data_IF_606781267687
#
_entry.id   IF_606781267687
#
_cell.length_a   1.000
_cell.length_b   1.000
_cell.length_c   1.000
_cell.angle_alpha   90.00
_cell.angle_beta   90.00
_cell.angle_gamma   90.00
#
_symmetry.space_group_name_H-M   'P 1'
#
loop_
_entity.id
_entity.type
_entity.pdbx_description
1 polymer ?
#
# COMPACT_ATOMS: atom_id res chain seq x y z
N UNK A 1 -12.22 -41.68 50.66
CA UNK A 1 -10.90 -40.78 50.26
C UNK A 1 -11.41 -40.88 48.63
N UNK A 2 -12.06 -41.68 47.95
CA UNK A 2 -11.82 -41.48 46.50
C UNK A 2 -13.48 -40.40 45.62
N UNK A 3 -14.47 -40.00 46.46
CA UNK A 3 -15.47 -38.84 46.41
C UNK A 3 -15.60 -37.97 46.54
N UNK A 4 -14.01 -37.26 47.23
CA UNK A 4 -13.18 -35.69 46.83
C UNK A 4 -12.82 -35.47 45.46
N UNK A 5 -11.83 -36.54 45.17
CA UNK A 5 -10.75 -36.87 43.83
C UNK A 5 -12.27 -36.41 42.65
N UNK A 6 -13.02 -37.35 42.50
CA UNK A 6 -14.35 -37.32 41.53
C UNK A 6 -15.00 -36.00 41.36
N UNK A 7 -15.20 -35.51 42.44
CA UNK A 7 -15.81 -34.06 42.82
C UNK A 7 -14.97 -33.12 42.03
N UNK A 8 -13.79 -33.41 42.39
CA UNK A 8 -13.02 -32.00 42.22
C UNK A 8 -12.14 -32.23 40.77
N UNK A 9 -12.47 -33.95 39.80
CA UNK A 9 -12.26 -34.07 38.56
C UNK A 9 -13.66 -34.08 37.50
N UNK A 10 -14.49 -33.48 37.98
CA UNK A 10 -15.57 -32.84 37.02
C UNK A 10 -15.89 -31.65 36.98
N UNK A 11 -15.18 -31.31 38.28
CA UNK A 11 -15.36 -29.34 38.26
C UNK A 11 -14.29 -28.94 37.25
N UNK A 12 -13.36 -29.43 37.05
CA UNK A 12 -11.83 -28.77 36.55
C UNK A 12 -12.34 -29.31 34.92
N UNK A 13 -13.52 -30.62 34.51
CA UNK A 13 -14.02 -31.10 33.29
C UNK A 13 -14.74 -30.31 32.35
N UNK A 14 -15.71 -29.61 33.78
CA UNK A 14 -16.72 -28.44 33.63
C UNK A 14 -15.98 -27.28 33.25
N UNK A 15 -15.50 -26.93 33.93
CA UNK A 15 -14.79 -26.02 33.83
C UNK A 15 -13.84 -25.76 32.47
N UNK A 16 -12.78 -26.79 31.98
CA UNK A 16 -12.50 -27.10 30.98
C UNK A 16 -12.83 -27.30 29.77
N UNK A 17 -14.78 -27.29 29.62
CA UNK A 17 -15.45 -27.48 28.82
C UNK A 17 -16.07 -26.20 28.59
N UNK A 18 -16.54 -25.63 29.87
CA UNK A 18 -16.60 -23.99 29.92
C UNK A 18 -15.29 -23.14 28.91
N UNK A 19 -14.17 -22.88 29.40
CA UNK A 19 -13.14 -22.39 28.64
C UNK A 19 -13.36 -22.36 27.64
N UNK A 20 -13.07 -23.73 26.74
CA UNK A 20 -13.27 -24.33 25.74
C UNK A 20 -14.76 -23.54 24.78
N UNK A 21 -15.67 -23.27 25.35
CA UNK A 21 -16.58 -23.53 24.48
C UNK A 21 -16.69 -21.68 24.39
N UNK A 22 -16.46 -21.25 25.53
CA UNK A 22 -16.88 -19.55 25.35
C UNK A 22 -15.27 -18.86 24.92
N UNK A 23 -14.24 -19.12 25.50
CA UNK A 23 -13.50 -18.38 25.81
C UNK A 23 -11.99 -18.60 24.38
N UNK A 24 -12.05 -20.09 24.09
CA UNK A 24 -10.68 -21.11 23.40
C UNK A 24 -11.64 -21.80 22.00
N UNK A 25 -12.65 -20.93 21.62
CA UNK A 25 -13.51 -21.71 20.69
C UNK A 25 -12.74 -20.99 19.32
N UNK A 26 -12.35 -22.14 18.65
CA UNK A 26 -11.54 -21.75 17.53
C UNK A 26 -12.73 -20.50 16.73
N UNK A 27 -11.35 -20.26 16.05
CA UNK A 27 -12.35 -18.87 14.98
C UNK A 27 -11.69 -19.87 13.93
N UNK A 28 -13.23 -20.39 13.02
CA UNK A 28 -12.99 -21.24 12.10
C UNK A 28 -13.06 -19.85 11.20
N UNK A 29 -11.97 -19.69 10.17
CA UNK A 29 -11.88 -19.07 9.03
C UNK A 29 -12.89 -19.75 8.12
N UNK A 30 -13.85 -19.44 7.18
CA UNK A 30 -14.28 -19.85 6.37
C UNK A 30 -13.11 -20.25 5.12
N UNK A 31 -14.02 -21.38 4.05
CA UNK A 31 -13.11 -21.35 3.61
C UNK A 31 -12.93 -20.22 2.34
N UNK A 32 -11.55 -19.68 1.44
CA UNK A 32 -11.26 -18.75 0.75
C UNK A 32 -11.82 -19.07 -0.33
N UNK A 33 -12.37 -18.33 -0.94
CA UNK A 33 -13.49 -18.55 -2.26
C UNK A 33 -12.57 -17.31 -2.99
N UNK A 34 -12.81 -16.97 -4.26
CA UNK A 34 -12.38 -15.68 -5.16
C UNK A 34 -14.16 -14.92 -4.81
N UNK A 35 -15.23 -15.38 -4.94
CA UNK A 35 -16.15 -14.57 -4.63
C UNK A 35 -15.98 -14.38 -3.32
N UNK A 36 -16.12 -15.04 -1.77
CA UNK A 36 -15.97 -14.29 -1.03
C UNK A 36 -14.71 -13.35 -0.45
N UNK A 37 -13.53 -13.75 -1.13
CA UNK A 37 -12.81 -12.14 -1.62
C UNK A 37 -13.27 -10.73 -1.82
N UNK A 38 -13.94 -11.40 -3.17
CA UNK A 38 -14.41 -10.22 -3.82
C UNK A 38 -15.38 -9.40 -3.11
N UNK A 39 -16.25 -10.07 -2.53
CA UNK A 39 -17.30 -9.62 -1.41
C UNK A 39 -16.96 -8.69 0.05
N UNK A 40 -15.77 -9.71 0.65
CA UNK A 40 -14.76 -8.37 1.40
C UNK A 40 -14.23 -7.57 0.79
N UNK A 41 -13.93 -7.66 -0.37
CA UNK A 41 -13.22 -6.59 -1.66
C UNK A 41 -14.37 -5.79 -1.46
N UNK A 42 -15.85 -5.22 -1.78
CA UNK A 42 -16.67 -4.75 -1.55
C UNK A 42 -17.33 -4.21 -0.40
N UNK A 43 -17.25 -5.28 0.75
CA UNK A 43 -17.58 -4.47 2.11
C UNK A 43 -16.47 -3.67 2.11
N UNK A 44 -14.95 -3.55 1.79
CA UNK A 44 -14.13 -3.30 2.63
C UNK A 44 -13.70 -1.65 1.59
N UNK A 45 -14.55 -1.73 0.48
CA UNK A 45 -14.52 -0.19 -0.33
C UNK A 45 -15.63 0.36 0.19
N UNK A 46 -16.59 0.12 0.47
CA UNK A 46 -17.42 0.37 1.00
C UNK A 46 -17.40 1.53 2.12
N UNK A 47 -16.63 0.53 2.92
CA UNK A 47 -16.40 1.47 4.37
C UNK A 47 -15.05 2.44 3.99
N UNK A 48 -14.35 2.45 3.24
CA UNK A 48 -13.36 2.98 2.69
C UNK A 48 -14.02 4.63 2.26
N UNK A 49 -14.92 4.63 1.31
CA UNK A 49 -16.06 5.42 0.92
C UNK A 49 -16.54 6.01 1.72
N UNK A 50 -17.37 5.31 2.66
CA UNK A 50 -18.06 6.17 4.12
C UNK A 50 -17.07 7.05 4.83
N UNK A 51 -16.04 6.79 5.18
CA UNK A 51 -15.22 7.30 5.74
C UNK A 51 -13.99 8.61 4.67
N UNK A 52 -14.53 8.35 3.58
CA UNK A 52 -13.56 9.16 2.81
C UNK A 52 -13.67 10.59 3.01
N UNK A 53 -12.93 11.98 3.45
CA UNK A 53 -12.96 13.36 3.57
C UNK A 53 -13.41 14.08 2.59
N UNK A 54 -14.48 14.60 2.62
CA UNK A 54 -14.73 16.04 1.25
C UNK A 54 -13.70 16.19 0.77
N UNK A 55 -12.45 16.03 1.11
CA UNK A 55 -11.13 17.37 0.81
C UNK A 55 -10.26 15.80 -0.54
N UNK A 56 -11.31 14.62 0.01
CA UNK A 56 -10.57 13.16 -1.14
C UNK A 56 -9.45 12.42 -0.17
N UNK A 57 -9.44 13.26 1.28
CA UNK A 57 -8.60 12.43 2.64
C UNK A 57 -9.28 10.87 2.98
N UNK A 58 -8.48 10.09 3.77
CA UNK A 58 -8.98 9.23 4.21
C UNK A 58 -9.01 9.25 6.15
N UNK A 59 -9.61 8.63 6.74
CA UNK A 59 -9.97 8.80 8.13
C UNK A 59 -8.50 7.77 8.51
N UNK A 60 -7.08 8.11 9.06
CA UNK A 60 -5.98 7.43 9.48
C UNK A 60 -5.79 6.67 10.42
N UNK A 61 -6.21 6.76 11.38
CA UNK A 61 -6.90 6.02 12.37
C UNK A 61 -7.72 6.25 13.57
N UNK A 62 -8.23 5.14 13.81
CA UNK A 62 -9.96 4.84 14.50
C UNK A 62 -9.80 4.31 15.51
N UNK A 63 -10.67 4.39 16.55
CA UNK A 63 -10.88 4.08 17.55
C UNK A 63 -11.89 3.55 17.79
N UNK A 64 -12.62 2.18 17.51
CA UNK A 64 -13.43 1.36 17.89
C UNK A 64 -14.21 1.42 19.30
N UNK A 65 -13.62 1.50 20.45
CA UNK A 65 -14.36 1.50 21.52
C UNK A 65 -15.27 2.69 21.96
N UNK A 66 -15.03 3.78 21.06
CA UNK A 66 -15.74 5.29 21.60
C UNK A 66 -16.04 6.02 19.97
N UNK A 67 -15.70 5.19 18.57
CA UNK A 67 -15.98 5.81 17.48
C UNK A 67 -15.35 7.08 17.39
N UNK A 68 -14.06 6.72 17.43
CA UNK A 68 -13.05 8.67 17.47
C UNK A 68 -12.31 8.02 16.88
N UNK A 69 -12.26 9.24 15.42
CA UNK A 69 -11.14 9.75 14.71
C UNK A 69 -9.52 10.11 15.90
N UNK A 70 -8.65 9.59 15.31
CA UNK A 70 -7.33 9.59 16.47
C UNK A 70 -6.43 10.48 15.44
N UNK A 71 -6.98 11.27 14.59
CA UNK A 71 -6.19 12.56 13.75
C UNK A 71 -4.53 11.63 13.03
N UNK A 72 -4.33 12.17 12.62
CA UNK A 72 -3.08 12.06 12.00
C UNK A 72 -3.07 11.49 10.64
N UNK A 73 -2.10 11.74 10.20
CA UNK A 73 -1.83 11.36 8.60
C UNK A 73 -0.85 10.60 8.16
N UNK A 74 -1.16 9.64 7.09
CA UNK A 74 0.13 8.84 6.60
C UNK A 74 0.10 8.63 4.54
N UNK A 75 0.92 9.41 4.00
CA UNK A 75 0.72 9.41 2.63
C UNK A 75 0.73 8.66 2.01
N UNK A 76 1.58 7.39 2.33
CA UNK A 76 1.78 6.11 1.75
C UNK A 76 0.40 4.81 1.80
N UNK A 77 -0.30 5.14 3.19
CA UNK A 77 -1.03 4.62 3.29
C UNK A 77 -2.12 4.92 2.33
N UNK A 78 -2.43 6.61 2.09
CA UNK A 78 -3.26 7.08 1.50
C UNK A 78 -3.61 7.02 -0.14
N UNK A 79 -1.98 6.83 -0.50
CA UNK A 79 -1.21 6.42 -2.18
C UNK A 79 -2.13 4.96 -2.17
N UNK A 80 -1.55 3.72 -1.17
CA UNK A 80 -1.88 2.60 -0.93
C UNK A 80 -3.73 2.19 -1.44
N UNK A 81 -3.84 2.95 -0.37
CA UNK A 81 -6.14 2.90 -0.42
C UNK A 81 -6.46 2.91 -1.85
N UNK A 82 -6.02 4.55 -2.23
CA UNK A 82 -6.14 4.85 -3.77
C UNK A 82 -6.03 3.72 -4.68
N UNK A 83 -4.69 3.34 -4.77
CA UNK A 83 -4.33 2.44 -5.44
C UNK A 83 -5.33 1.34 -6.02
N UNK A 84 -5.64 0.43 -3.82
CA UNK A 84 -6.32 -0.60 -3.96
C UNK A 84 -7.83 -0.44 -4.51
N UNK A 85 -8.42 0.81 -4.41
CA UNK A 85 -9.63 1.18 -5.07
C UNK A 85 -9.68 1.14 -6.72
N UNK A 86 -8.20 1.69 -7.53
CA UNK A 86 -8.09 1.31 -8.54
C UNK A 86 -7.74 -0.14 -9.21
N UNK A 87 -7.70 -1.18 -8.16
CA UNK A 87 -7.32 -2.56 -8.47
C UNK A 87 -8.50 -3.18 -8.36
N UNK A 88 -9.61 -2.80 -7.14
CA UNK A 88 -10.71 -3.33 -7.71
C UNK A 88 -11.81 -2.88 -8.66
N UNK A 89 -11.48 -1.69 -9.17
CA UNK A 89 -12.37 -0.92 -10.33
C UNK A 89 -11.98 -2.00 -11.65
N UNK A 90 -10.39 -2.20 -11.66
CA UNK A 90 -9.79 -3.06 -12.76
C UNK A 90 -10.34 -4.58 -12.39
N UNK A 91 -10.57 -4.67 -11.49
CA UNK A 91 -11.25 -6.48 -11.34
C UNK A 91 -12.64 -6.26 -11.64
N UNK A 92 -13.21 -5.62 -11.82
CA UNK A 92 -14.96 -5.13 -12.85
C UNK A 92 -15.87 -4.73 -11.30
N UNK A 93 -15.46 -3.53 -10.72
CA UNK A 93 -16.03 -2.78 -9.78
C UNK A 93 -16.13 -1.64 -9.84
N UNK A 94 -16.38 -0.67 -10.70
CA UNK A 94 -16.21 0.38 -11.58
C UNK A 94 -16.65 1.49 -10.59
N UNK A 95 -17.90 0.94 -9.84
CA UNK A 95 -18.35 2.28 -8.55
C UNK A 95 -17.27 2.43 -7.64
N UNK A 96 -16.22 1.93 -7.53
CA UNK A 96 -15.46 2.63 -6.38
C UNK A 96 -14.67 3.97 -7.46
N UNK A 97 -14.54 3.90 -8.95
CA UNK A 97 -13.96 5.05 -9.57
C UNK A 97 -13.70 6.58 -8.50
N UNK A 98 -15.29 6.64 -8.80
CA UNK A 98 -15.12 8.17 -7.87
C UNK A 98 -14.71 8.65 -6.71
N UNK A 99 -14.54 7.56 -5.76
CA UNK A 99 -13.51 7.53 -4.56
C UNK A 99 -12.10 7.73 -4.98
N UNK A 100 -11.97 6.70 -5.62
CA UNK A 100 -10.80 6.70 -6.25
C UNK A 100 -10.27 7.88 -6.42
N UNK A 101 -10.47 8.31 -7.48
CA UNK A 101 -10.22 9.88 -7.80
C UNK A 101 -10.44 10.69 -7.14
N UNK A 102 -10.94 10.83 -6.34
CA UNK A 102 -11.17 11.98 -4.66
C UNK A 102 -9.70 12.14 -4.89
N UNK A 103 -9.33 10.45 -3.82
CA UNK A 103 -8.08 10.12 -3.22
C UNK A 103 -7.15 10.78 -4.18
N UNK A 104 -7.23 10.29 -6.12
CA UNK A 104 -5.96 10.74 -6.34
C UNK A 104 -5.60 12.48 -6.62
N UNK A 105 -6.75 12.85 -6.72
CA UNK A 105 -6.82 14.92 -7.13
C UNK A 105 -6.31 15.04 -5.70
N UNK A 106 -6.68 14.57 -4.06
CA UNK A 106 -6.14 14.51 -3.15
C UNK A 106 -4.53 14.91 -3.27
N UNK A 107 -3.96 13.85 -3.88
CA UNK A 107 -2.21 13.42 -3.91
C UNK A 107 -2.01 14.48 -5.05
N UNK A 108 -2.86 14.67 -5.95
CA UNK A 108 -2.02 15.86 -7.45
C UNK A 108 -2.12 17.38 -6.64
N UNK A 109 -2.63 17.50 -6.05
CA UNK A 109 -2.35 18.81 -4.84
C UNK A 109 -1.37 19.09 -4.18
N UNK A 110 -0.95 17.71 -3.75
CA UNK A 110 0.33 17.15 -2.78
C UNK A 110 1.14 16.89 -3.69
N UNK A 111 1.65 16.57 -4.92
CA UNK A 111 3.05 17.23 -6.01
C UNK A 111 4.33 17.76 -5.50
N UNK A 112 4.82 17.40 -5.24
CA UNK A 112 6.30 18.18 -5.45
C UNK A 112 7.15 18.01 -6.80
N UNK A 113 7.16 19.01 -7.44
CA UNK A 113 8.00 19.12 -8.93
C UNK A 113 9.14 19.72 -8.93
N UNK A 114 9.94 18.61 -9.59
CA UNK A 114 11.60 19.17 -9.98
C UNK A 114 11.85 19.17 -11.17
N UNK A 115 12.35 19.59 -12.04
CA UNK A 115 12.93 19.48 -13.27
C UNK A 115 12.28 18.26 -14.46
N UNK A 116 11.17 18.51 -14.70
CA UNK A 116 10.29 17.31 -15.38
C UNK A 116 10.06 16.05 -14.81
N UNK A 117 10.14 16.29 -13.62
CA UNK A 117 9.48 14.73 -12.98
C UNK A 117 8.62 15.28 -11.74
N UNK A 118 7.88 14.32 -11.11
CA UNK A 118 7.08 14.77 -9.56
C UNK A 118 7.58 13.48 -8.91
N UNK A 119 7.25 13.95 -7.70
CA UNK A 119 6.69 12.90 -6.44
C UNK A 119 5.93 13.34 -5.73
N UNK A 120 5.20 12.38 -4.95
CA UNK A 120 4.13 12.54 -3.61
C UNK A 120 4.42 13.30 -2.55
N UNK A 121 4.39 14.19 -2.14
CA UNK A 121 5.06 15.08 -0.97
C UNK A 121 3.88 14.74 0.04
N UNK A 122 4.55 14.30 1.65
CA UNK A 122 4.06 14.32 2.25
C UNK A 122 3.61 15.87 3.08
N UNK A 123 1.70 16.52 3.19
CA UNK A 123 1.88 17.50 3.43
C UNK A 123 2.18 18.00 5.05
N UNK A 124 2.31 16.83 5.73
CA UNK A 124 2.16 17.20 7.36
C UNK A 124 3.97 17.38 7.80
N UNK A 125 5.08 16.68 7.40
CA UNK A 125 6.02 16.97 7.27
C UNK A 125 7.12 18.09 6.33
N UNK A 126 6.67 17.55 5.06
CA UNK A 126 7.00 18.27 3.57
C UNK A 126 7.84 17.23 3.18
N UNK A 127 7.92 15.73 3.47
CA UNK A 127 8.89 14.47 3.22
C UNK A 127 8.51 14.68 1.42
N UNK A 128 9.46 14.20 1.19
CA UNK A 128 8.92 12.93 -0.47
C UNK A 128 9.87 11.73 -0.25
N UNK A 129 8.80 10.89 -0.56
CA UNK A 129 8.87 9.55 0.28
C UNK A 129 8.80 8.63 -1.10
N UNK A 130 9.75 7.39 -1.19
CA UNK A 130 9.60 6.27 -2.73
C UNK A 130 8.38 5.75 -2.66
N UNK A 131 7.71 5.06 -1.66
CA UNK A 131 6.83 4.10 -1.38
C UNK A 131 5.29 5.00 -2.07
N UNK A 132 5.25 6.14 -1.00
CA UNK A 132 4.30 7.28 -1.25
C UNK A 132 4.06 7.46 -2.76
N UNK A 133 4.94 7.97 -3.67
CA UNK A 133 5.63 8.12 -4.90
C UNK A 133 5.10 6.96 -5.96
N UNK A 134 5.89 6.46 -5.48
CA UNK A 134 5.50 4.79 -6.16
C UNK A 134 3.87 4.02 -6.45
N UNK A 135 3.44 4.20 -5.21
CA UNK A 135 2.18 3.55 -4.86
C UNK A 135 0.82 4.68 -5.80
N UNK A 136 1.54 6.27 -5.61
CA UNK A 136 0.29 7.03 -6.53
C UNK A 136 0.81 6.86 -8.23
N UNK A 137 1.75 6.14 -8.66
CA UNK A 137 2.39 5.99 -9.70
C UNK A 137 1.37 4.67 -9.95
N UNK A 138 1.89 3.77 -9.18
CA UNK A 138 0.86 2.18 -9.21
C UNK A 138 -0.78 3.02 -9.41
N UNK A 139 -1.37 3.30 -8.93
CA UNK A 139 -2.80 3.92 -8.64
C UNK A 139 -3.01 4.72 -10.05
N UNK A 140 -1.94 5.41 -10.27
CA UNK A 140 -2.43 6.15 -11.87
C UNK A 140 -2.60 5.24 -13.37
N UNK A 141 -1.57 4.22 -12.69
CA UNK A 141 -1.52 3.30 -13.91
C UNK A 141 -3.16 2.40 -13.67
N UNK A 142 -3.19 1.68 -12.47
CA UNK A 142 -4.25 0.56 -12.86
C UNK A 142 -5.68 1.63 -12.68
N UNK A 143 -5.71 2.62 -13.06
CA UNK A 143 -6.72 4.20 -13.29
C UNK A 143 -7.01 3.48 -14.68
N UNK A 144 -5.80 3.64 -15.44
CA UNK A 144 -5.84 3.77 -16.64
C UNK A 144 -5.94 2.34 -17.36
N UNK A 145 -5.99 1.31 -16.46
CA UNK A 145 -6.50 0.10 -17.08
C UNK A 145 -7.99 -0.25 -16.65
N UNK A 146 -8.16 0.14 -15.35
CA UNK A 146 -9.80 0.13 -15.26
C UNK A 146 -10.59 0.81 -16.43
N UNK A 147 -10.05 2.22 -16.61
CA UNK A 147 -10.72 3.35 -17.41
C UNK A 147 -10.84 3.54 -18.73
N UNK A 148 -9.12 3.29 -19.51
CA UNK A 148 -9.17 3.14 -20.30
C UNK A 148 -8.23 5.02 -20.95
N UNK A 149 -8.47 5.32 -19.94
CA UNK A 149 -8.58 7.49 -19.78
C UNK A 149 -6.93 7.20 -19.61
N UNK A 150 -6.76 7.99 -20.84
CA UNK A 150 -5.16 8.52 -20.86
C UNK A 150 -4.96 9.92 -19.91
N UNK A 151 -5.68 10.71 -19.30
CA UNK A 151 -5.79 11.65 -18.91
C UNK A 151 -4.34 12.15 -18.02
N UNK A 152 -4.37 11.07 -17.36
CA UNK A 152 -3.00 11.28 -16.23
C UNK A 152 -1.98 10.47 -17.04
N UNK A 153 -1.59 10.00 -18.33
CA UNK A 153 -0.28 9.90 -18.94
C UNK A 153 0.89 10.44 -18.45
N UNK A 154 0.85 11.81 -18.67
CA UNK A 154 1.78 12.36 -18.73
C UNK A 154 2.50 12.96 -16.97
N UNK A 155 1.47 12.50 -15.84
CA UNK A 155 1.26 12.24 -14.91
C UNK A 155 2.34 11.25 -14.38
N UNK A 156 1.86 10.08 -15.06
CA UNK A 156 2.42 8.82 -14.86
C UNK A 156 4.05 9.11 -14.89
N UNK A 157 4.68 9.22 -16.61
CA UNK A 157 6.06 9.64 -16.95
C UNK A 157 6.69 10.44 -16.14
N UNK A 158 5.90 11.46 -15.75
CA UNK A 158 6.30 11.89 -14.36
C UNK A 158 6.98 11.68 -13.37
N UNK A 159 6.02 11.12 -12.62
CA UNK A 159 5.95 10.28 -11.27
C UNK A 159 7.47 9.34 -11.60
N UNK A 160 7.14 8.02 -12.56
CA UNK A 160 8.44 7.53 -13.08
C UNK A 160 9.98 8.14 -12.93
N UNK A 161 9.87 9.22 -13.82
CA UNK A 161 11.51 9.56 -13.47
C UNK A 161 11.35 10.09 -12.25
N UNK A 162 10.47 10.84 -11.08
CA UNK A 162 10.85 10.65 -9.85
C UNK A 162 11.48 10.00 -9.00
N UNK A 163 10.42 8.49 -9.35
CA UNK A 163 11.53 7.01 -8.95
C UNK A 163 12.93 6.93 -9.52
N UNK A 164 12.99 7.02 -10.91
CA UNK A 164 14.38 6.77 -11.44
C UNK A 164 15.64 7.97 -10.73
N UNK A 165 14.91 8.63 -10.30
CA UNK A 165 15.51 9.93 -10.09
C UNK A 165 16.18 9.63 -8.18
N UNK A 166 15.45 8.29 -7.83
CA UNK A 166 15.92 7.99 -6.13
C UNK A 166 16.68 6.70 -6.42
N UNK A 167 16.97 6.18 -7.82
CA UNK A 167 17.63 4.79 -8.05
C UNK A 167 19.11 4.95 -7.91
N UNK A 168 19.74 3.96 -7.53
CA UNK A 168 20.86 3.49 -7.61
C UNK A 168 21.18 2.96 -8.43
N UNK A 169 23.29 3.33 -9.04
CA UNK A 169 23.82 2.25 -10.02
C UNK A 169 23.30 0.93 -9.91
N UNK A 170 23.57 -0.11 -8.61
CA UNK A 170 23.01 -1.21 -8.61
C UNK A 170 21.84 -2.45 -8.50
N UNK A 171 20.22 -0.55 -8.79
CA UNK A 171 18.94 -0.93 -8.95
C UNK A 171 17.97 -0.95 -7.66
N UNK A 172 18.80 -0.66 -6.60
CA UNK A 172 18.07 -0.10 -5.23
C UNK A 172 17.62 0.87 -5.05
N UNK A 173 16.89 1.58 -4.40
CA UNK A 173 16.47 3.14 -4.51
C UNK A 173 16.49 3.55 -3.02
N UNK A 174 16.83 4.46 -3.27
CA UNK A 174 17.37 5.38 -1.77
C UNK A 174 15.36 5.97 -1.15
N UNK A 175 15.42 6.31 0.00
CA UNK A 175 13.50 5.61 0.78
C UNK A 175 13.83 7.30 0.30
N UNK A 176 14.13 8.42 0.83
CA UNK A 176 13.46 9.89 0.50
C UNK A 176 14.20 11.23 -0.82
N UNK A 177 13.72 11.83 -1.06
CA UNK A 177 14.37 12.89 -1.64
C UNK A 177 14.38 13.74 -0.83
N UNK A 178 15.47 14.67 -0.55
CA UNK A 178 15.58 16.13 0.39
C UNK A 178 15.38 17.38 -0.67
N UNK A 179 14.32 17.36 -0.28
CA UNK A 179 13.83 19.14 -1.22
C UNK A 179 14.46 20.45 -0.80
N UNK A 180 15.43 20.14 0.38
CA UNK A 180 15.96 21.20 0.64
C UNK A 180 17.59 21.45 -0.17
N UNK A 181 18.29 20.41 -0.10
CA UNK A 181 19.55 19.72 -0.88
C UNK A 181 19.10 19.62 -2.46
N UNK A 182 17.76 19.37 -2.46
CA UNK A 182 17.60 19.04 -3.99
C UNK A 182 18.21 17.91 -4.80
N UNK A 183 18.59 16.53 -4.10
CA UNK A 183 18.98 15.66 -3.79
C UNK A 183 18.82 14.66 -3.17
N UNK A 184 19.19 13.08 -3.63
CA UNK A 184 18.56 11.88 -3.43
C UNK A 184 19.04 12.29 -1.47
N UNK A 185 18.19 12.10 -0.48
CA UNK A 185 18.54 12.12 1.07
C UNK A 185 19.62 11.21 1.05
N UNK A 186 20.86 11.24 1.54
CA UNK A 186 21.69 10.14 2.11
C UNK A 186 21.17 9.51 3.34
N UNK A 187 21.42 8.06 2.88
CA UNK A 187 20.70 7.54 4.15
C UNK A 187 20.37 5.64 3.56
N UNK A 188 19.76 5.29 4.30
CA UNK A 188 18.94 4.07 4.05
C UNK A 188 18.17 3.50 2.73
N UNK A 189 19.11 2.55 1.94
CA UNK A 189 18.50 1.97 1.03
C UNK A 189 16.85 1.86 1.39
N UNK A 190 15.98 1.74 0.47
CA UNK A 190 14.28 1.48 0.82
C UNK A 190 14.29 0.19 0.82
N UNK A 191 13.45 -0.42 2.27
CA UNK A 191 13.57 -1.75 2.65
C UNK A 191 12.44 -2.44 1.79
N UNK A 192 11.19 -1.55 1.92
CA UNK A 192 9.85 -1.83 1.15
C UNK A 192 9.54 -1.48 -0.12
N UNK A 193 9.97 0.26 -0.10
CA UNK A 193 9.56 0.68 -1.16
C UNK A 193 10.17 0.25 -2.60
N UNK A 194 11.35 -0.49 -2.49
CA UNK A 194 12.16 -0.97 -3.87
C UNK A 194 11.14 -1.77 -4.55
N UNK A 195 10.45 -2.49 -3.85
CA UNK A 195 9.47 -3.58 -4.49
C UNK A 195 8.42 -2.81 -5.12
N UNK A 196 7.94 -1.95 -4.13
CA UNK A 196 6.58 -0.92 -4.92
C UNK A 196 7.13 -0.16 -6.08
N UNK A 197 8.48 0.42 -6.29
CA UNK A 197 8.62 0.76 -7.37
C UNK A 197 8.90 0.12 -8.42
N UNK A 198 9.74 -0.80 -8.46
CA UNK A 198 9.89 -2.18 -9.29
C UNK A 198 8.97 -2.40 -9.73
N UNK A 199 7.51 -2.76 -8.89
CA UNK A 199 5.94 -2.94 -9.59
C UNK A 199 5.63 -1.64 -10.58
N UNK A 200 5.51 -0.58 -9.48
CA UNK A 200 5.27 0.34 -10.54
C UNK A 200 5.72 1.03 -12.21
N UNK A 201 6.57 0.91 -11.73
CA UNK A 201 8.43 0.87 -13.23
C UNK A 201 7.45 -0.70 -14.23
N UNK A 202 7.16 -1.35 -13.84
CA UNK A 202 6.43 -2.62 -14.88
C UNK A 202 5.57 -2.31 -15.36
N UNK A 203 4.42 -1.44 -14.34
CA UNK A 203 3.05 -1.01 -14.71
C UNK A 203 2.96 0.00 -16.12
N UNK A 204 4.27 0.86 -15.97
CA UNK A 204 4.96 1.78 -16.97
C UNK A 204 5.13 1.21 -18.38
N UNK A 205 6.23 0.43 -18.16
CA UNK A 205 6.44 -1.00 -19.35
C UNK A 205 5.98 -1.81 -19.87
N UNK A 206 4.59 -2.09 -19.21
CA UNK A 206 3.42 -2.49 -19.93
C UNK A 206 2.58 -1.30 -20.55
N UNK A 207 1.91 -0.36 -19.75
CA UNK A 207 1.19 0.37 -20.39
C UNK A 207 1.89 1.38 -21.52
N UNK A 208 3.58 1.31 -21.43
CA UNK A 208 4.14 2.19 -22.48
C UNK A 208 5.13 1.92 -23.08
N UNK A 209 5.02 0.54 -23.77
CA UNK A 209 6.58 0.19 -24.22
C UNK A 209 7.18 0.54 -25.66
N UNK A 210 8.37 0.35 -25.32
CA UNK A 210 9.77 0.71 -26.09
C UNK A 210 9.93 2.38 -25.44
N UNK A 211 9.09 3.06 -24.24
CA UNK A 211 9.56 4.63 -23.76
C UNK A 211 10.89 4.34 -22.46
N UNK A 212 11.04 2.77 -22.49
CA UNK A 212 12.84 2.42 -21.89
C UNK A 212 12.56 2.15 -20.29
N UNK A 213 11.28 2.19 -19.74
CA UNK A 213 10.56 1.71 -18.42
C UNK A 213 11.06 0.47 -17.41
N UNK A 214 11.15 -0.43 -19.30
CA UNK A 214 12.03 -1.76 -18.72
C UNK A 214 13.29 -1.51 -17.99
N UNK A 215 14.68 -0.73 -18.70
CA UNK A 215 15.35 -0.63 -18.21
C UNK A 215 15.68 -0.55 -16.26
N UNK A 216 15.24 0.60 -15.92
CA UNK A 216 15.04 0.46 -14.45
C UNK A 216 14.16 -0.10 -13.74
N UNK A 217 13.75 -0.95 -14.32
CA UNK A 217 12.95 -2.31 -13.76
C UNK A 217 13.28 -3.44 -13.63
N UNK A 218 14.11 -3.96 -14.57
CA UNK A 218 14.94 -5.08 -14.91
C UNK A 218 16.35 -4.94 -13.82
N UNK A 219 17.04 -3.45 -13.87
CA UNK A 219 17.94 -3.53 -12.44
C UNK A 219 17.50 -3.58 -11.21
N UNK A 220 16.41 -2.85 -11.15
CA UNK A 220 16.01 -3.40 -9.68
C UNK A 220 15.44 -4.74 -9.29
N UNK A 221 15.02 -5.44 -10.43
CA UNK A 221 14.61 -7.36 -10.45
C UNK A 221 16.38 -7.66 -10.02
N UNK A 222 16.98 -7.43 -10.86
CA UNK A 222 18.51 -7.82 -10.30
C UNK A 222 18.95 -7.82 -9.13
N UNK A 223 19.07 -6.56 -8.52
CA UNK A 223 19.04 -6.24 -7.35
C UNK A 223 18.62 -6.99 -6.33
N UNK A 224 16.74 -7.44 -6.65
CA UNK A 224 16.12 -8.16 -5.58
C UNK A 224 16.02 -9.16 -5.48
N UNK A 225 16.45 -10.19 -6.57
CA UNK A 225 16.99 -10.96 -6.92
C UNK A 225 18.64 -11.68 -6.88
N UNK A 226 19.34 -10.82 -6.77
CA UNK A 226 20.80 -11.39 -6.69
C UNK A 226 21.52 -10.38 -5.45
N UNK A 227 21.14 -9.54 -5.22
CA UNK A 227 21.98 -8.59 -4.39
C UNK A 227 21.33 -8.01 -2.98
N UNK A 228 19.84 -8.13 -3.03
CA UNK A 228 19.77 -7.88 -1.64
C UNK A 228 20.02 -8.61 -0.82
N UNK A 229 19.83 -9.31 0.03
CA UNK A 229 20.55 -10.57 0.89
C UNK A 229 22.00 -10.06 1.76
N UNK A 230 22.60 -9.58 0.41
CA UNK A 230 24.15 -9.59 0.94
C UNK A 230 24.54 -7.50 1.25
N UNK A 231 23.36 -7.16 1.25
CA UNK A 231 23.30 -5.29 1.41
C UNK A 231 22.85 -5.34 2.26
N UNK A 232 21.44 -5.54 2.62
CA UNK A 232 20.05 -5.12 3.67
C UNK A 232 20.52 -6.08 4.84
N UNK A 233 20.12 -5.37 5.74
CA UNK A 233 19.75 -6.52 7.28
C UNK A 233 19.14 -7.39 7.34
N UNK A 234 19.72 -9.13 7.49
CA UNK A 234 18.88 -9.77 7.08
C UNK A 234 17.87 -10.10 8.26
N UNK A 235 17.29 -9.20 8.99
CA UNK A 235 16.29 -9.02 10.21
C UNK A 235 15.00 -9.05 9.32
N UNK A 236 14.52 -9.65 8.16
CA UNK A 236 13.31 -9.33 8.31
C UNK A 236 13.26 -10.98 7.70
N UNK A 237 12.20 -11.26 8.42
CA UNK A 237 11.35 -13.25 7.98
C UNK A 237 10.80 -12.67 6.75
N UNK A 238 11.05 -14.05 6.32
CA UNK A 238 10.93 -14.39 4.67
C UNK A 238 9.21 -14.03 5.09
#
# INVERSE_FOLDING_TARGET
MRRPLLLTLALWSVGAVLLRSTLLVPQYCPAITPAGAMEASRSAATWIERNQLPDGSYVYEYRLSDNADLGGYNVVRHAGVTMSLYQLAAAGEPTVVPAADAGLRWMNLNLYRNNGWAALRDPSDGSVRLGASALMLAGVMQRRFATGETTYDELARSLARGLVALQLPDGAFLNRWDVTANAPAPGERSKYATGEAFWALTLMHRAFPGEGWDAPARLTADYLALHRDDVEDQKFPP
#
